data_IF_731876917937
#
_entry.id   IF_731876917937
#
_cell.length_a   1.000
_cell.length_b   1.000
_cell.length_c   1.000
_cell.angle_alpha   90.00
_cell.angle_beta   90.00
_cell.angle_gamma   90.00
#
_symmetry.space_group_name_H-M   'P 1'
#
loop_
_entity.id
_entity.type
_entity.pdbx_description
1 polymer ?
#
# COMPACT_ATOMS: atom_id res chain seq x y z
N UNK A 1 7.36 -13.05 -2.60
CA UNK A 1 6.02 -14.09 -3.11
C UNK A 1 5.19 -14.09 -2.03
N UNK A 2 4.60 -12.75 -1.52
CA UNK A 2 3.20 -12.68 -0.66
C UNK A 2 2.41 -12.22 -0.71
N UNK A 3 2.65 -11.40 -2.31
CA UNK A 3 1.23 -10.74 -2.67
C UNK A 3 0.58 -11.06 -4.11
N UNK A 4 1.71 -11.99 -4.51
CA UNK A 4 1.08 -12.08 -6.17
C UNK A 4 0.21 -13.32 -5.84
N UNK A 5 0.13 -14.34 -4.49
CA UNK A 5 -1.07 -15.04 -4.67
C UNK A 5 -2.39 -14.66 -4.20
N UNK A 6 -2.51 -13.29 -3.75
CA UNK A 6 -3.99 -12.81 -3.31
C UNK A 6 -4.46 -11.91 -4.38
N UNK A 7 -3.42 -11.16 -4.97
CA UNK A 7 -3.46 -10.03 -6.17
C UNK A 7 -3.22 -11.01 -7.65
N UNK A 8 -4.16 -10.58 -8.46
CA UNK A 8 -3.92 -10.90 -9.44
C UNK A 8 -2.41 -9.82 -10.50
N UNK A 9 -1.21 -10.60 -11.23
CA UNK A 9 -0.19 -10.05 -11.95
C UNK A 9 -0.49 -8.75 -12.37
N UNK A 10 -1.56 -9.17 -13.18
CA UNK A 10 -2.35 -8.43 -13.88
C UNK A 10 -2.55 -6.86 -13.78
N UNK A 11 -3.26 -6.58 -12.52
CA UNK A 11 -4.00 -5.50 -11.73
C UNK A 11 -2.93 -4.97 -10.75
N UNK A 12 -1.85 -5.78 -10.49
CA UNK A 12 -0.98 -5.18 -10.22
C UNK A 12 -0.47 -4.39 -10.98
N UNK A 13 0.42 -4.92 -12.53
CA UNK A 13 1.18 -4.09 -13.21
C UNK A 13 0.34 -3.29 -13.80
N UNK A 14 -1.01 -2.85 -13.89
CA UNK A 14 -1.87 -2.05 -14.26
C UNK A 14 -1.65 -1.29 -13.44
N UNK A 15 -1.71 -1.01 -11.69
CA UNK A 15 -1.39 -0.40 -11.04
C UNK A 15 -0.09 1.03 -10.36
N UNK A 16 0.63 -0.35 -11.43
CA UNK A 16 2.13 0.10 -11.36
C UNK A 16 2.01 1.15 -12.35
N UNK A 17 1.72 0.67 -13.80
CA UNK A 17 1.54 1.93 -14.96
C UNK A 17 0.95 3.15 -14.83
N UNK A 18 -0.12 3.06 -13.96
CA UNK A 18 -1.02 4.26 -13.33
C UNK A 18 -0.30 5.09 -12.32
N UNK A 19 0.89 4.23 -11.53
CA UNK A 19 1.60 5.00 -10.69
C UNK A 19 2.92 5.57 -11.20
N UNK A 20 3.29 5.10 -12.18
CA UNK A 20 4.50 5.43 -12.85
C UNK A 20 4.79 6.97 -12.78
N UNK A 21 4.32 8.17 -13.16
CA UNK A 21 4.19 9.32 -12.71
C UNK A 21 4.55 10.03 -11.48
N UNK A 22 5.82 10.22 -10.95
CA UNK A 22 6.37 10.74 -9.68
C UNK A 22 4.77 12.29 -9.65
N UNK A 23 4.31 12.27 -7.98
CA UNK A 23 3.26 13.21 -7.68
C UNK A 23 2.17 12.57 -8.17
N UNK A 24 2.44 11.74 -8.58
CA UNK A 24 0.20 11.11 -9.47
C UNK A 24 0.15 9.79 -8.26
N UNK A 25 1.13 9.18 -7.78
CA UNK A 25 0.42 8.40 -6.56
C UNK A 25 -0.98 8.45 -5.94
N UNK A 26 -1.69 7.69 -5.94
CA UNK A 26 -3.13 7.87 -5.46
C UNK A 26 -3.63 6.17 -5.20
N UNK A 27 -3.73 6.58 -3.36
CA UNK A 27 -3.41 5.26 -2.69
C UNK A 27 -4.96 4.39 -3.05
N UNK A 28 -5.79 5.41 -3.01
CA UNK A 28 -7.41 4.96 -2.92
C UNK A 28 -7.54 4.07 -4.77
N UNK A 29 -7.12 4.59 -5.51
CA UNK A 29 -7.21 4.50 -6.64
C UNK A 29 -6.28 2.96 -6.99
N UNK A 30 -5.16 3.08 -6.61
CA UNK A 30 -3.83 1.84 -6.42
C UNK A 30 -4.70 0.51 -5.97
N UNK A 31 -5.60 0.90 -4.29
CA UNK A 31 -5.86 -0.13 -3.78
C UNK A 31 -7.25 -0.52 -4.84
N UNK A 32 -8.15 0.01 -5.30
CA UNK A 32 -9.20 -0.30 -6.47
C UNK A 32 -8.39 -0.88 -7.51
N UNK A 33 -7.54 -0.28 -8.47
CA UNK A 33 -6.78 -1.48 -9.50
C UNK A 33 -6.24 -2.45 -9.09
N UNK A 34 -5.72 -2.47 -8.11
CA UNK A 34 -4.82 -3.99 -7.71
C UNK A 34 -6.07 -5.45 -6.81
N UNK A 35 -7.37 -4.68 -6.84
CA UNK A 35 -8.73 -5.20 -6.55
C UNK A 35 -8.26 -5.64 -4.86
N UNK A 36 -7.50 -4.83 -3.73
CA UNK A 36 -7.60 -5.21 -2.50
C UNK A 36 -8.91 -4.87 -1.92
N UNK A 37 -9.62 -3.76 -2.59
CA UNK A 37 -11.27 -2.99 -1.93
C UNK A 37 -12.42 -4.10 -1.77
N UNK A 38 -11.96 -5.20 -2.70
CA UNK A 38 -13.05 -6.46 -2.64
C UNK A 38 -12.95 -7.85 -2.00
N UNK A 39 -11.19 -7.72 -1.02
CA UNK A 39 -10.72 -8.72 -0.33
C UNK A 39 -11.33 -8.86 0.49
N UNK A 40 -10.94 -10.00 1.51
CA UNK A 40 -11.52 -10.01 2.89
C UNK A 40 -10.60 -9.23 3.61
N UNK A 41 -10.84 -9.32 5.46
CA UNK A 41 -9.97 -8.66 6.02
C UNK A 41 -8.72 -9.51 6.17
N UNK A 42 -8.53 -11.39 6.03
CA UNK A 42 -7.52 -11.73 6.05
C UNK A 42 -6.38 -11.82 5.06
N UNK A 43 -7.23 -11.67 3.78
CA UNK A 43 -6.18 -10.63 2.72
C UNK A 43 -5.44 -9.16 2.65
N UNK A 44 -6.22 -8.53 3.54
CA UNK A 44 -5.56 -7.25 4.09
C UNK A 44 -5.00 -7.14 5.11
N UNK A 45 -4.97 -8.15 5.83
CA UNK A 45 -4.01 -8.95 6.96
C UNK A 45 -2.77 -8.96 6.16
N UNK A 46 -2.55 -10.08 5.63
CA UNK A 46 -1.47 -10.72 4.45
C UNK A 46 -0.55 -9.52 3.98
N UNK A 47 -1.35 -8.81 3.14
CA UNK A 47 -0.83 -7.52 2.28
C UNK A 47 -0.25 -6.75 3.06
N UNK A 48 -0.69 -6.49 4.52
CA UNK A 48 -0.10 -5.73 5.57
C UNK A 48 1.26 -6.18 5.94
N UNK A 49 0.81 -7.26 6.22
CA UNK A 49 2.55 -8.24 6.67
C UNK A 49 3.27 -8.16 5.73
N UNK A 50 2.64 -8.39 4.34
CA UNK A 50 3.95 -8.26 3.52
C UNK A 50 4.38 -6.70 3.20
N UNK A 51 4.06 -5.94 3.59
CA UNK A 51 4.39 -4.39 3.15
C UNK A 51 5.19 -4.17 4.70
N UNK A 52 4.66 -4.51 5.54
CA UNK A 52 5.50 -4.40 7.07
C UNK A 52 6.81 -5.24 7.26
N UNK A 53 7.86 -5.11 6.85
CA UNK A 53 8.91 -5.41 6.38
C UNK A 53 9.94 -6.01 8.13
N UNK A 54 9.45 -5.82 9.02
CA UNK A 54 10.07 -5.27 10.06
C UNK A 54 8.74 -6.29 11.57
N UNK A 55 8.05 -6.88 10.62
CA UNK A 55 6.74 -6.83 11.67
C UNK A 55 6.45 -6.13 12.78
N UNK A 56 7.04 -4.75 12.85
CA UNK A 56 6.42 -4.17 13.81
C UNK A 56 4.48 -4.11 14.24
N UNK A 57 3.97 -4.61 13.03
CA UNK A 57 2.94 -4.56 13.20
C UNK A 57 2.24 -3.27 12.66
N UNK A 58 2.46 -2.48 12.41
CA UNK A 58 2.90 -0.72 11.92
C UNK A 58 3.91 -1.10 10.73
N UNK A 59 2.84 0.01 9.30
CA UNK A 59 3.95 0.23 8.10
C UNK A 59 4.36 1.93 8.68
N UNK A 60 5.30 2.24 8.88
CA UNK A 60 6.62 3.30 8.92
C UNK A 60 6.37 3.90 7.55
N UNK A 61 6.96 5.46 7.60
CA UNK A 61 7.24 6.11 6.88
C UNK A 61 8.61 6.04 5.79
N UNK A 62 9.55 5.21 6.45
CA UNK A 62 10.42 4.43 5.58
C UNK A 62 10.02 2.88 4.69
N UNK A 63 8.89 2.51 5.28
CA UNK A 63 8.64 1.44 4.66
C UNK A 63 7.32 1.21 3.69
N UNK A 64 6.76 2.54 4.00
CA UNK A 64 5.92 3.33 2.85
C UNK A 64 6.24 3.91 1.46
N UNK A 65 7.56 4.75 1.97
CA UNK A 65 8.42 4.74 0.92
C UNK A 65 8.68 3.91 -0.43
N UNK A 66 8.56 2.88 0.13
CA UNK A 66 9.28 1.37 -0.26
C UNK A 66 7.61 0.68 -0.83
N UNK A 67 6.11 1.52 -0.71
CA UNK A 67 4.95 0.61 -0.54
C UNK A 67 4.68 -0.38 -1.76
N UNK A 68 5.13 0.26 -2.98
CA UNK A 68 5.23 -0.34 -4.80
C UNK A 68 6.09 -1.25 -4.59
N UNK A 69 7.38 -1.21 -3.91
CA UNK A 69 8.21 -2.75 -4.11
C UNK A 69 7.52 -3.77 -3.62
N UNK A 70 6.78 -3.42 -2.55
CA UNK A 70 6.20 -4.57 -1.57
C UNK A 70 5.03 -5.36 -2.62
N UNK A 71 4.48 -4.67 -3.80
CA UNK A 71 3.44 -4.99 -4.60
C UNK A 71 4.86 -5.65 -6.01
N UNK A 72 5.28 -4.80 -6.39
CA UNK A 72 6.29 -5.78 -7.80
C UNK A 72 7.65 -4.83 -7.36
N UNK A 73 8.51 -5.78 -8.06
CA UNK A 73 9.96 -5.82 -7.18
C UNK A 73 10.26 -4.32 -8.38
N UNK A 74 9.86 -4.40 -9.54
CA UNK A 74 9.88 -3.27 -10.30
C UNK A 74 9.37 -1.73 -9.94
N UNK A 75 8.80 -2.03 -8.90
CA UNK A 75 7.97 -0.96 -8.47
C UNK A 75 9.18 0.54 -8.13
N UNK A 76 8.63 1.62 -8.51
CA UNK A 76 9.36 3.03 -8.22
C UNK A 76 9.16 3.18 -6.65
N UNK A 77 9.78 4.34 -5.94
CA UNK A 77 9.99 4.61 -4.69
C UNK A 77 8.87 5.68 -5.09
N UNK A 78 8.39 6.18 -3.80
CA UNK A 78 8.06 6.92 -3.86
C UNK A 78 8.50 8.17 -3.19
N UNK A 79 7.98 9.38 -3.23
CA UNK A 79 8.48 10.66 -3.47
C UNK A 79 8.26 11.15 -2.09
N UNK A 80 9.17 11.54 -1.39
CA UNK A 80 8.51 12.20 0.29
C UNK A 80 7.69 12.81 0.66
N UNK A 81 6.74 13.62 -0.64
CA UNK A 81 5.99 14.27 -1.09
C UNK A 81 4.48 13.54 -0.85
N UNK A 82 4.61 12.44 -1.65
CA UNK A 82 3.59 11.11 -2.11
C UNK A 82 3.74 10.14 -0.40
N UNK A 83 4.92 10.19 0.03
CA UNK A 83 4.93 8.99 1.31
C UNK A 83 4.30 9.95 2.46
N UNK A 84 4.37 11.05 2.65
CA UNK A 84 4.21 12.08 3.14
C UNK A 84 2.22 12.41 3.09
N UNK A 85 2.46 12.73 2.10
CA UNK A 85 0.36 12.82 1.53
C UNK A 85 -0.08 11.41 1.73
N UNK A 86 0.40 10.39 1.49
CA UNK A 86 -0.31 8.87 1.77
C UNK A 86 -0.28 8.30 3.52
N UNK A 87 0.94 8.56 4.12
CA UNK A 87 0.77 8.84 5.28
C UNK A 87 -0.05 9.38 6.20
N UNK A 88 -0.35 11.16 6.10
CA UNK A 88 -1.25 11.92 6.51
C UNK A 88 -2.93 11.20 6.13
N UNK A 89 -2.92 10.67 4.67
CA UNK A 89 -4.25 10.59 4.81
C UNK A 89 -4.62 8.81 5.39
N UNK A 90 -3.67 8.09 5.68
CA UNK A 90 -4.26 6.47 6.49
C UNK A 90 -3.86 6.65 7.63
N UNK A 91 -2.97 7.68 8.39
CA UNK A 91 -2.68 7.65 9.64
C UNK A 91 -3.77 8.73 10.29
N UNK A 92 -4.92 7.68 10.82
CA UNK A 92 -5.71 8.61 11.42
C UNK A 92 -5.68 8.89 13.15
N UNK A 93 -4.59 8.58 13.99
CA UNK A 93 -4.97 8.85 15.27
C UNK A 93 -3.88 9.78 15.60
N UNK A 94 -2.80 9.91 14.60
CA UNK A 94 -1.65 11.22 14.55
C UNK A 94 -0.28 9.96 14.68
N UNK A 95 -0.40 8.81 15.00
CA UNK A 95 1.19 8.28 16.04
C UNK A 95 2.58 8.43 14.39
N UNK A 96 2.07 8.83 13.58
CA UNK A 96 2.88 8.73 12.25
C UNK A 96 3.35 7.50 11.96
N UNK A 97 2.68 6.41 11.59
CA UNK A 97 2.54 4.99 11.44
C UNK A 97 1.54 4.58 10.48
N UNK A 98 1.02 3.64 10.32
CA UNK A 98 -0.43 2.88 9.64
C UNK A 98 0.00 1.64 10.28
N UNK A 99 -1.44 1.65 11.36
CA UNK A 99 -1.96 0.52 11.78
C UNK A 99 -2.67 -0.26 10.59
N UNK A 100 -3.20 -2.00 11.42
CA UNK A 100 -3.51 -2.91 10.45
C UNK A 100 -5.17 -2.26 10.05
N UNK A 101 -5.57 -1.34 11.33
CA UNK A 101 -7.12 -1.10 10.95
C UNK A 101 -6.79 -0.08 10.39
N UNK A 102 -6.36 0.94 10.34
CA UNK A 102 -6.03 2.38 9.42
C UNK A 102 -6.00 1.63 7.92
N UNK A 103 -5.32 0.80 7.78
CA UNK A 103 -4.57 0.30 6.55
C UNK A 103 -5.86 -0.31 5.88
N UNK A 104 -7.26 -1.15 6.76
CA UNK A 104 -8.60 -1.82 6.43
C UNK A 104 -9.55 -1.01 6.14
N UNK A 105 -9.18 0.42 6.75
CA UNK A 105 -10.47 1.31 6.91
C UNK A 105 -9.98 2.20 5.52
N UNK A 106 -8.71 2.24 5.04
CA UNK A 106 -8.47 3.17 3.97
C UNK A 106 -8.43 2.09 2.88
N UNK A 107 -8.25 1.05 2.67
CA UNK A 107 -8.37 0.33 1.47
C UNK A 107 -9.81 0.26 1.25
N UNK A 108 -10.98 0.44 2.35
CA UNK A 108 -12.36 0.28 2.48
C UNK A 108 -12.90 1.46 1.66
N UNK A 109 -12.26 2.36 2.00
CA UNK A 109 -12.72 4.01 1.71
C UNK A 109 -13.05 4.39 0.11
#
# INVERSE_FOLDING_TARGET
>A
MAMKDILKAEDIKKAMDACKVADTFDHKKFFEMVGLKTRSTDDLKKAFLALDVDNSGFIEEEELKFFLKGFATDGRDLTDKETKAFLRAADKDGDGKIGMEEFAAMVRE
#
